data_IF_803805925843
#
_entry.id   IF_803805925843
#
_cell.length_a   1.000
_cell.length_b   1.000
_cell.length_c   1.000
_cell.angle_alpha   90.00
_cell.angle_beta   90.00
_cell.angle_gamma   90.00
#
_symmetry.space_group_name_H-M   'P 1'
#
loop_
_entity.id
_entity.type
_entity.pdbx_description
1 polymer ?
#
# COMPACT_ATOMS: atom_id res chain seq x y z
N UNK A 1 5.73 -16.57 -3.12
CA UNK A 1 5.74 -17.89 -4.14
C UNK A 1 5.68 -17.78 -5.71
N UNK A 2 4.32 -16.84 -6.30
CA UNK A 2 4.28 -16.56 -7.26
C UNK A 2 5.11 -15.59 -7.99
N UNK A 3 4.99 -14.25 -7.64
CA UNK A 3 5.64 -13.68 -7.84
C UNK A 3 7.31 -13.57 -7.74
N UNK A 4 7.60 -14.02 -6.39
CA UNK A 4 8.83 -14.12 -6.13
C UNK A 4 9.68 -15.06 -7.25
N UNK A 5 8.97 -16.01 -7.83
CA UNK A 5 9.44 -17.04 -8.88
C UNK A 5 9.70 -16.66 -10.53
N UNK A 6 8.52 -15.69 -10.83
CA UNK A 6 8.51 -14.65 -11.89
C UNK A 6 9.55 -13.93 -12.00
N UNK A 7 9.92 -13.16 -10.81
CA UNK A 7 10.80 -12.23 -10.95
C UNK A 7 12.37 -12.99 -10.54
N UNK A 8 12.71 -14.21 -10.46
CA UNK A 8 13.79 -15.31 -10.19
C UNK A 8 14.09 -15.18 -11.72
N UNK A 9 12.90 -15.60 -12.34
CA UNK A 9 12.93 -16.22 -13.95
C UNK A 9 13.28 -15.14 -14.51
N UNK A 10 12.98 -13.92 -14.69
CA UNK A 10 13.05 -12.90 -15.56
C UNK A 10 14.23 -12.17 -15.23
N UNK A 11 14.85 -12.33 -14.15
CA UNK A 11 15.92 -11.00 -13.33
C UNK A 11 14.95 -10.00 -13.08
N UNK A 12 14.27 -9.80 -12.89
CA UNK A 12 13.44 -8.61 -12.40
C UNK A 12 14.64 -7.62 -11.17
N UNK A 13 14.81 -6.18 -11.57
CA UNK A 13 15.66 -5.79 -10.75
C UNK A 13 14.89 -5.33 -9.14
N UNK A 14 15.44 -5.47 -7.89
CA UNK A 14 15.18 -5.91 -6.42
C UNK A 14 14.09 -4.42 -6.22
N UNK A 15 14.19 -3.25 -7.03
CA UNK A 15 13.10 -2.66 -6.03
C UNK A 15 11.76 -2.95 -7.30
N UNK A 16 11.86 -3.70 -8.29
CA UNK A 16 10.63 -4.04 -9.03
C UNK A 16 10.16 -5.12 -8.36
N UNK A 17 10.83 -5.80 -8.35
CA UNK A 17 10.45 -7.43 -7.28
C UNK A 17 9.71 -6.71 -6.01
N UNK A 18 10.26 -5.91 -5.26
CA UNK A 18 10.09 -5.32 -3.79
C UNK A 18 8.54 -5.08 -3.65
N UNK A 19 8.12 -4.04 -4.67
CA UNK A 19 6.83 -3.50 -5.19
C UNK A 19 5.91 -3.86 -5.35
N UNK A 20 6.26 -5.29 -6.37
CA UNK A 20 5.60 -6.72 -6.56
C UNK A 20 4.71 -7.35 -5.45
N UNK A 21 6.24 -7.61 -4.76
CA UNK A 21 5.64 -8.55 -3.69
C UNK A 21 4.94 -7.90 -2.88
N UNK A 22 4.93 -6.60 -2.54
CA UNK A 22 3.59 -5.65 -1.35
C UNK A 22 2.86 -5.99 -2.31
N UNK A 23 2.47 -4.79 -3.57
CA UNK A 23 0.80 -4.94 -4.59
C UNK A 23 0.64 -6.28 -4.12
N UNK A 24 0.83 -7.27 -4.49
CA UNK A 24 0.14 -8.62 -5.04
C UNK A 24 -0.40 -8.81 -3.77
N UNK A 25 0.13 -9.18 -2.27
CA UNK A 25 -0.01 -9.02 -1.38
C UNK A 25 -1.01 -8.17 -0.40
N UNK A 26 -1.06 -6.77 -1.50
CA UNK A 26 -2.09 -5.84 -0.20
C UNK A 26 -3.21 -5.23 -1.25
N UNK A 27 -2.90 -5.75 -2.58
CA UNK A 27 -4.28 -4.97 -3.60
C UNK A 27 -5.19 -5.21 -3.38
N UNK A 28 -5.74 -6.43 -2.61
CA UNK A 28 -6.85 -6.73 -2.01
C UNK A 28 -7.54 -5.91 -1.29
N UNK A 29 -6.84 -5.61 -0.19
CA UNK A 29 -6.81 -4.90 0.95
C UNK A 29 -7.07 -3.39 0.61
N UNK A 30 -6.21 -2.83 -0.68
CA UNK A 30 -6.77 -1.77 -1.11
C UNK A 30 -8.17 -1.51 -1.73
N UNK A 31 -8.23 -2.64 -2.40
CA UNK A 31 -9.57 -2.45 -2.89
C UNK A 31 -11.17 -2.08 -2.11
N UNK A 32 -10.59 -3.10 -0.81
CA UNK A 32 -11.67 -2.46 -0.36
C UNK A 32 -10.87 -1.53 0.94
N UNK A 33 -10.24 -0.46 1.15
CA UNK A 33 -9.87 0.18 1.84
C UNK A 33 -10.64 0.97 2.77
N UNK A 34 -12.15 1.50 1.65
CA UNK A 34 -13.00 1.98 2.36
C UNK A 34 -14.02 1.16 3.43
N UNK A 35 -13.48 -0.23 3.37
CA UNK A 35 -14.42 -0.76 4.71
C UNK A 35 -13.81 -1.21 5.94
N UNK A 36 -12.38 -1.10 5.20
CA UNK A 36 -11.45 -1.42 6.68
C UNK A 36 -11.93 -0.49 7.88
N UNK A 37 -11.38 -1.35 9.15
CA UNK A 37 -10.76 -0.11 9.93
C UNK A 37 -9.91 0.54 10.29
N UNK A 38 -9.68 1.80 11.37
CA UNK A 38 -8.50 2.46 11.27
C UNK A 38 -7.18 1.36 11.55
N UNK A 39 -7.28 0.75 12.16
CA UNK A 39 -6.17 -0.23 13.22
C UNK A 39 -5.94 -1.36 12.16
N UNK A 40 -6.84 -1.75 11.54
CA UNK A 40 -6.30 -2.63 9.93
C UNK A 40 -5.54 -1.82 8.67
N UNK A 41 -5.41 -0.36 8.53
CA UNK A 41 -4.90 0.15 7.55
C UNK A 41 -3.70 0.76 8.35
N UNK A 42 -3.45 1.23 9.43
CA UNK A 42 -2.25 1.53 10.41
C UNK A 42 -1.49 -0.08 10.21
N UNK A 43 -1.61 -1.30 10.68
CA UNK A 43 -1.41 -2.42 10.21
C UNK A 43 -0.76 -3.16 8.65
N UNK A 44 -1.78 -2.46 8.16
CA UNK A 44 -1.44 -2.64 6.83
C UNK A 44 0.29 -1.50 6.43
N UNK A 45 -0.21 -0.09 6.63
CA UNK A 45 1.29 0.55 6.25
C UNK A 45 2.31 -0.22 7.28
N UNK A 46 1.98 -0.39 8.57
CA UNK A 46 3.64 -1.02 9.21
C UNK A 46 4.08 -2.15 8.35
N UNK A 47 3.45 -3.25 7.93
CA UNK A 47 3.97 -4.40 7.19
C UNK A 47 4.27 -4.41 5.85
N UNK A 48 4.10 -2.79 5.21
CA UNK A 48 4.61 -2.25 4.16
C UNK A 48 5.65 -1.13 4.06
N UNK A 49 6.28 -0.80 5.71
CA UNK A 49 7.23 -0.16 6.18
C UNK A 49 6.53 1.45 5.68
N UNK A 50 5.65 1.41 5.16
CA UNK A 50 5.12 3.03 4.63
C UNK A 50 5.33 4.19 5.28
N UNK A 51 5.77 4.18 6.82
CA UNK A 51 6.26 5.18 7.53
C UNK A 51 7.63 5.89 7.29
N UNK A 52 8.46 4.99 7.19
CA UNK A 52 10.21 5.16 6.86
C UNK A 52 9.87 5.38 5.23
N UNK A 53 9.11 4.69 4.37
CA UNK A 53 8.93 4.91 3.07
C UNK A 53 7.83 5.17 2.27
N UNK A 54 7.13 6.76 2.67
CA UNK A 54 6.08 6.53 2.03
C UNK A 54 5.71 6.40 0.64
N UNK A 55 7.00 7.29 -0.44
CA UNK A 55 6.95 7.00 -1.63
C UNK A 55 6.78 5.82 -2.20
N UNK A 56 7.10 4.30 -1.65
CA UNK A 56 6.81 2.89 -2.35
C UNK A 56 5.47 2.44 -1.89
N UNK A 57 4.63 3.07 -0.92
CA UNK A 57 2.95 3.22 -0.75
C UNK A 57 2.51 3.89 -1.71
N UNK A 58 2.70 4.68 -2.25
CA UNK A 58 1.83 5.92 -3.33
C UNK A 58 2.32 4.92 -4.79
N UNK A 59 3.50 4.05 -4.84
CA UNK A 59 3.71 3.29 -6.28
C UNK A 59 3.13 1.97 -5.78
N UNK A 60 2.87 1.56 -4.91
CA UNK A 60 1.41 0.27 -4.79
C UNK A 60 0.34 0.58 -4.94
N UNK A 61 -0.41 2.09 -4.45
CA UNK A 61 -1.67 2.55 -4.67
C UNK A 61 -1.76 2.57 -5.79
N UNK A 62 -1.11 2.72 -6.79
CA UNK A 62 -0.78 3.06 -8.15
C UNK A 62 -0.92 2.16 -8.89
N UNK A 63 -0.13 1.07 -8.78
CA UNK A 63 -0.07 -0.52 -9.10
C UNK A 63 -1.27 -1.01 -8.75
N UNK A 64 -1.84 -0.73 -7.64
CA UNK A 64 -3.25 -1.43 -6.84
C UNK A 64 -4.68 -0.83 -8.25
N UNK A 65 -4.02 0.55 -8.63
CA UNK A 65 -5.66 1.48 -9.65
C UNK A 65 -5.24 1.07 -10.95
N UNK A 66 -3.90 0.69 -11.39
CA UNK A 66 -3.79 -0.06 -12.52
C UNK A 66 -4.43 -1.61 -12.51
N UNK A 67 -3.99 -2.83 -11.63
CA UNK A 67 -4.97 -3.65 -11.65
C UNK A 67 -6.38 -3.65 -11.95
N UNK A 68 -6.91 -2.82 -11.04
CA UNK A 68 -8.42 -2.24 -10.65
C UNK A 68 -8.49 -2.12 -12.25
N UNK A 69 -8.23 -0.83 -12.82
CA UNK A 69 -8.46 -0.79 -14.50
C UNK A 69 -8.44 -1.49 -15.85
N UNK A 70 -7.29 -2.33 -15.31
CA UNK A 70 -6.87 -3.35 -16.36
C UNK A 70 -7.95 -4.38 -16.93
N UNK A 71 -9.06 -4.30 -15.78
CA UNK A 71 -10.50 -5.68 -16.29
C UNK A 71 -11.13 -4.66 -16.98
N UNK A 72 -11.50 -5.70 -17.98
CA UNK A 72 -12.72 -5.17 -19.20
C UNK A 72 -13.99 -4.31 -18.77
N UNK A 73 -14.25 -3.01 -18.76
CA UNK A 73 -15.34 -2.88 -18.03
C UNK A 73 -14.93 -1.37 -16.61
N UNK A 74 -13.90 -1.61 -16.34
CA UNK A 74 -13.43 -0.92 -15.44
C UNK A 74 -12.55 0.43 -15.77
N UNK A 75 -11.97 0.84 -16.85
CA UNK A 75 -10.98 1.41 -17.56
C UNK A 75 -11.41 2.84 -17.24
N UNK A 76 -12.37 3.47 -16.62
CA UNK A 76 -12.57 4.58 -16.32
C UNK A 76 -13.47 4.70 -15.04
N UNK A 77 -13.41 3.38 -14.38
CA UNK A 77 -14.61 3.24 -13.18
C UNK A 77 -13.06 4.18 -11.84
N UNK A 78 -14.00 4.80 -10.99
CA UNK A 78 -13.20 5.22 -9.80
C UNK A 78 -12.70 4.57 -9.10
N UNK A 79 -11.64 4.63 -8.44
CA UNK A 79 -10.83 4.26 -7.56
C UNK A 79 -10.25 5.50 -6.36
N UNK A 80 -11.59 5.72 -5.71
CA UNK A 80 -10.96 6.88 -4.42
C UNK A 80 -10.09 6.01 -3.20
N UNK A 81 -10.21 4.40 -2.89
CA UNK A 81 -9.16 4.05 -2.20
C UNK A 81 -7.84 4.76 -2.20
N UNK A 82 -7.63 4.82 -3.20
CA UNK A 82 -6.06 5.09 -3.66
C UNK A 82 -5.51 6.91 -2.68
N UNK A 83 -6.47 8.27 -2.89
CA UNK A 83 -6.60 9.30 -2.56
C UNK A 83 -6.98 8.87 -1.26
N UNK A 84 -8.14 7.98 -0.96
CA UNK A 84 -8.43 7.72 1.05
C UNK A 84 -7.04 7.39 1.74
N UNK A 85 -6.09 6.33 1.00
CA UNK A 85 -4.99 5.75 1.92
C UNK A 85 -3.76 7.01 1.82
N UNK A 86 -3.71 7.63 0.79
CA UNK A 86 -2.73 8.51 0.71
C UNK A 86 -3.04 9.53 1.92
N UNK A 87 -4.75 10.02 2.00
CA UNK A 87 -4.57 10.70 3.28
C UNK A 87 -4.48 10.37 4.39
N UNK A 88 -4.54 9.10 4.62
CA UNK A 88 -4.72 8.00 5.70
C UNK A 88 -3.26 8.45 6.05
N UNK A 89 -2.30 7.63 5.05
CA UNK A 89 -1.25 8.04 5.37
C UNK A 89 -0.28 9.12 5.96
N UNK A 90 -0.90 9.99 5.61
CA UNK A 90 -0.31 11.62 5.81
C UNK A 90 -1.08 11.74 6.97
N UNK A 91 -2.12 11.69 7.30
CA UNK A 91 -2.82 11.57 8.92
C UNK A 91 -2.11 11.10 9.70
N UNK A 92 -1.51 9.22 9.37
CA UNK A 92 -0.71 9.03 10.60
C UNK A 92 0.65 9.60 10.84
N UNK A 93 1.52 9.98 9.85
CA UNK A 93 3.11 10.31 9.96
C UNK A 93 2.28 11.86 10.46
N UNK A 94 1.18 12.55 11.07
CA UNK A 94 1.46 13.59 11.50
C UNK A 94 1.61 13.06 13.26
N UNK A 95 1.48 12.04 13.53
CA UNK A 95 1.71 11.55 14.81
C UNK A 95 2.38 11.27 15.35
N UNK A 96 2.83 12.61 16.54
CA UNK A 96 4.31 12.39 17.40
C UNK A 96 4.42 11.76 18.41
N UNK A 97 4.68 10.53 17.93
CA UNK A 97 4.90 8.68 18.72
C UNK A 97 5.69 8.84 19.78
N UNK A 98 6.64 10.13 19.55
CA UNK A 98 8.18 10.22 20.49
C UNK A 98 7.46 11.15 21.84
N UNK A 99 6.29 12.12 21.55
CA UNK A 99 5.79 12.73 22.53
C UNK A 99 4.84 11.91 23.20
N UNK A 100 4.40 10.91 22.74
CA UNK A 100 3.47 10.35 23.36
C UNK A 100 3.85 8.60 24.37
N UNK A 101 4.91 8.48 23.76
CA UNK A 101 5.81 7.60 24.12
C UNK A 101 6.55 8.50 25.46
N UNK A 102 6.77 9.53 25.98
CA UNK A 102 7.47 9.91 26.74
C UNK A 102 6.47 10.55 28.29
N UNK A 103 5.20 10.59 27.54
CA UNK A 103 3.70 11.25 28.54
C UNK A 103 3.43 10.20 29.41
N UNK A 104 3.66 8.80 28.31
CA UNK A 104 3.01 7.01 29.34
C UNK A 104 4.62 6.75 30.01
N UNK A 105 5.61 7.63 29.94
CA UNK A 105 6.93 6.83 30.72
C UNK A 105 6.85 8.00 32.60
#
# INVERSE_FOLDING_TARGET
KLVEAVCERLKIPNDCRDLALMTAREHGNIGRALALRAATIVNMFERCDAFRKPQRTIEMLLASECDYRGRTGFEEKPFPQAAYLAAALKAAQGVNAGQIAGEVM
#
